data_IF_464992517584
#
_entry.id   IF_464992517584
#
_cell.length_a   1.000
_cell.length_b   1.000
_cell.length_c   1.000
_cell.angle_alpha   90.00
_cell.angle_beta   90.00
_cell.angle_gamma   90.00
#
_symmetry.space_group_name_H-M   'P 1'
#
loop_
_entity.id
_entity.type
_entity.pdbx_description
1 polymer ?
#
# COMPACT_ATOMS: atom_id res chain seq x y z
N UNK A 1 6.37 4.28 16.63
CA UNK A 1 7.23 5.45 17.23
C UNK A 1 8.21 5.10 15.85
N UNK A 2 8.57 6.17 14.70
CA UNK A 2 10.16 5.73 14.24
C UNK A 2 10.92 5.46 15.05
N UNK A 3 10.94 5.75 15.94
CA UNK A 3 12.47 4.81 17.10
C UNK A 3 12.30 3.33 17.05
N UNK A 4 11.10 2.71 16.28
CA UNK A 4 11.01 0.95 16.24
C UNK A 4 12.11 0.41 15.73
N UNK A 5 12.91 -0.30 16.49
CA UNK A 5 13.73 -1.53 16.17
C UNK A 5 13.56 -2.41 14.87
N UNK A 6 14.08 -2.98 14.29
CA UNK A 6 14.11 -4.28 13.30
C UNK A 6 13.11 -5.17 14.61
N UNK A 7 13.33 -5.09 15.91
CA UNK A 7 13.00 -6.68 16.34
C UNK A 7 11.46 -6.20 16.58
N UNK A 8 11.88 -4.72 17.22
CA UNK A 8 10.38 -4.53 17.47
C UNK A 8 9.49 -5.13 16.44
N UNK A 9 9.25 -4.39 15.17
CA UNK A 9 8.71 -4.86 13.86
C UNK A 9 8.46 -6.04 13.71
N UNK A 10 9.63 -6.75 13.38
CA UNK A 10 9.03 -7.76 12.88
C UNK A 10 9.29 -9.01 13.87
N UNK A 11 9.83 -8.74 14.92
CA UNK A 11 10.06 -9.97 16.02
C UNK A 11 11.05 -10.00 16.41
N UNK A 12 11.78 -10.77 17.20
CA UNK A 12 12.76 -11.62 18.02
C UNK A 12 13.55 -10.70 19.17
N UNK A 13 15.01 -10.51 19.20
CA UNK A 13 15.66 -10.17 20.06
C UNK A 13 16.67 -11.02 20.62
N UNK A 14 16.89 -11.31 21.83
CA UNK A 14 17.20 -12.17 22.43
C UNK A 14 16.29 -13.92 22.93
N UNK A 15 15.13 -13.29 22.92
CA UNK A 15 13.86 -14.39 22.82
C UNK A 15 13.31 -14.42 21.80
N UNK A 16 12.43 -15.35 21.47
CA UNK A 16 11.60 -15.34 20.20
C UNK A 16 10.17 -14.88 20.34
N UNK A 17 10.23 -13.80 20.42
CA UNK A 17 9.11 -12.77 20.88
C UNK A 17 8.20 -12.69 19.14
N UNK A 18 7.11 -12.15 19.15
CA UNK A 18 6.37 -11.37 18.14
C UNK A 18 6.70 -9.80 18.08
N UNK A 19 6.89 -9.36 16.40
CA UNK A 19 6.69 -7.73 16.69
C UNK A 19 5.50 -7.82 16.21
N UNK A 20 5.50 -6.12 16.17
CA UNK A 20 4.28 -5.12 15.84
C UNK A 20 3.59 -5.92 14.30
N UNK A 21 4.27 -6.25 13.02
CA UNK A 21 3.74 -7.02 12.27
C UNK A 21 2.59 -7.78 12.27
N UNK A 22 3.37 -9.09 13.04
CA UNK A 22 2.56 -9.74 13.90
C UNK A 22 1.43 -9.78 14.54
N UNK A 23 1.49 -8.97 16.01
CA UNK A 23 0.50 -8.30 16.43
C UNK A 23 -0.73 -7.85 15.82
N UNK A 24 -0.35 -7.02 14.63
CA UNK A 24 -1.24 -6.37 13.69
C UNK A 24 -1.71 -7.50 12.76
N UNK A 25 -1.74 -8.93 12.66
CA UNK A 25 -2.64 -10.14 11.98
C UNK A 25 -3.93 -9.56 12.09
N UNK A 26 -4.02 -9.85 11.03
CA UNK A 26 -5.72 -9.38 10.33
C UNK A 26 -6.47 -7.97 10.77
N UNK A 27 -5.33 -7.15 11.30
CA UNK A 27 -5.67 -5.54 11.18
C UNK A 27 -4.63 -5.00 10.91
N UNK A 28 -4.49 -3.47 11.37
CA UNK A 28 -3.65 -2.45 10.10
C UNK A 28 -2.20 -2.13 11.16
N UNK A 29 -1.27 -2.26 10.42
CA UNK A 29 -0.07 -1.77 10.72
C UNK A 29 0.21 0.02 10.30
N UNK A 30 0.08 0.64 11.22
CA UNK A 30 0.11 2.10 10.80
C UNK A 30 1.39 2.29 11.04
N UNK A 31 1.98 3.34 10.12
CA UNK A 31 3.47 3.61 10.51
C UNK A 31 3.27 4.84 9.81
N UNK A 32 3.48 5.98 10.71
CA UNK A 32 3.59 7.49 10.87
C UNK A 32 4.93 7.65 10.65
N UNK A 33 5.43 9.19 9.77
CA UNK A 33 6.92 9.29 9.44
C UNK A 33 7.74 8.33 8.84
N UNK A 34 6.96 7.77 7.80
CA UNK A 34 7.43 6.03 7.25
C UNK A 34 9.52 6.60 6.90
N UNK A 35 9.75 8.52 6.05
CA UNK A 35 11.35 8.09 6.28
C UNK A 35 11.87 8.31 7.87
N UNK A 36 11.52 8.64 8.78
CA UNK A 36 11.99 8.50 9.98
C UNK A 36 12.52 7.17 10.35
N UNK A 37 11.91 6.35 9.90
CA UNK A 37 12.55 4.60 10.75
C UNK A 37 13.59 4.68 10.07
N UNK A 38 14.42 3.70 10.80
CA UNK A 38 15.87 3.27 10.73
C UNK A 38 15.63 2.67 9.18
N UNK A 39 16.67 2.43 8.24
CA UNK A 39 16.77 1.65 6.63
C UNK A 39 16.19 0.14 7.13
N UNK A 40 16.80 -0.47 8.20
CA UNK A 40 17.18 -2.12 8.66
C UNK A 40 15.53 -2.49 8.79
N UNK A 41 14.94 -1.00 9.65
CA UNK A 41 13.79 -2.04 9.93
C UNK A 41 12.40 -1.46 8.92
N UNK A 42 12.46 -0.68 7.78
CA UNK A 42 12.10 -0.93 6.95
C UNK A 42 12.13 -2.32 5.85
N UNK A 43 13.39 -2.36 5.80
CA UNK A 43 13.75 -3.22 5.04
C UNK A 43 13.04 -4.79 5.36
N UNK A 44 13.59 -4.76 6.93
CA UNK A 44 12.52 -5.86 7.41
C UNK A 44 11.23 -6.47 7.22
N UNK A 45 10.48 -5.30 6.65
CA UNK A 45 8.91 -5.62 6.35
C UNK A 45 8.96 -6.21 5.01
N UNK A 46 9.99 -6.16 3.85
CA UNK A 46 9.38 -6.65 3.10
C UNK A 46 9.38 -8.03 2.75
N UNK A 47 10.01 -9.08 3.79
CA UNK A 47 9.42 -10.11 3.82
C UNK A 47 8.02 -10.57 4.31
N UNK A 48 7.64 -9.92 5.31
CA UNK A 48 6.01 -10.24 6.24
C UNK A 48 5.08 -9.49 5.22
N UNK A 49 5.57 -8.71 4.27
CA UNK A 49 4.43 -7.77 3.22
C UNK A 49 4.26 -8.82 1.72
N UNK A 50 5.20 -9.77 1.94
CA UNK A 50 5.32 -10.44 0.63
C UNK A 50 4.77 -11.99 1.33
N UNK A 51 5.20 -12.86 1.79
CA UNK A 51 4.87 -14.04 2.36
C UNK A 51 3.40 -13.82 3.53
N UNK A 52 3.21 -12.90 4.25
CA UNK A 52 1.96 -12.95 5.66
C UNK A 52 2.79 -13.49 6.46
N UNK A 53 3.94 -13.95 6.96
CA UNK A 53 4.67 -14.50 8.39
C UNK A 53 6.03 -14.07 8.12
N UNK A 54 6.56 -14.12 9.74
CA UNK A 54 8.09 -13.95 9.60
C UNK A 54 8.34 -15.12 10.26
N UNK A 55 9.86 -15.49 10.13
CA UNK A 55 10.48 -16.32 10.69
C UNK A 55 11.52 -15.67 11.39
N UNK A 56 11.11 -16.07 12.60
CA UNK A 56 12.79 -16.00 13.54
C UNK A 56 13.42 -16.68 13.93
N UNK A 57 14.67 -17.02 13.84
CA UNK A 57 15.78 -17.80 13.80
C UNK A 57 16.77 -17.19 15.00
N UNK A 58 17.07 -18.07 15.75
CA UNK A 58 18.02 -17.41 16.99
C UNK A 58 18.67 -18.25 18.12
N UNK A 59 19.42 -18.37 18.59
CA UNK A 59 20.54 -19.30 19.65
C UNK A 59 19.62 -20.47 20.11
N UNK A 60 18.20 -19.65 20.62
CA UNK A 60 17.13 -20.38 21.23
C UNK A 60 16.46 -20.85 20.40
N UNK A 61 16.21 -20.85 19.35
CA UNK A 61 15.68 -21.91 18.34
C UNK A 61 15.05 -20.71 16.90
N UNK A 62 13.95 -21.86 16.27
CA UNK A 62 13.48 -20.88 15.31
C UNK A 62 11.67 -21.16 15.83
N UNK A 63 11.02 -19.61 15.39
CA UNK A 63 9.69 -19.52 15.64
C UNK A 63 8.95 -18.94 14.17
N UNK A 64 7.81 -19.56 13.65
CA UNK A 64 7.42 -18.76 12.96
C UNK A 64 6.08 -18.60 13.45
N UNK A 65 5.88 -16.77 12.62
CA UNK A 65 4.89 -16.11 12.99
C UNK A 65 4.24 -15.41 12.23
N UNK A 66 2.53 -15.47 12.13
CA UNK A 66 1.75 -14.83 11.24
C UNK A 66 1.80 -13.48 10.96
N UNK A 67 1.52 -12.47 9.79
CA UNK A 67 1.90 -11.51 9.47
C UNK A 67 0.98 -11.06 8.48
N UNK A 68 -0.11 -11.52 8.23
CA UNK A 68 -0.82 -10.92 7.14
C UNK A 68 -1.80 -9.68 7.52
N UNK A 69 -0.95 -8.78 7.45
CA UNK A 69 -1.63 -7.26 8.39
C UNK A 69 -2.21 -6.21 6.67
N UNK A 70 -2.55 -5.12 7.29
CA UNK A 70 -2.70 -4.09 5.76
C UNK A 70 -1.67 -2.68 6.62
N UNK A 71 -0.58 -2.57 5.57
CA UNK A 71 0.00 -1.44 6.10
C UNK A 71 -0.06 -0.38 5.68
N UNK A 72 -0.41 0.44 6.40
CA UNK A 72 -0.84 2.01 6.08
C UNK A 72 0.41 2.72 6.82
N UNK A 73 0.91 3.30 5.65
CA UNK A 73 2.28 4.32 5.65
C UNK A 73 1.97 6.00 5.77
N UNK A 74 2.18 6.65 6.01
CA UNK A 74 1.91 7.95 5.71
C UNK A 74 3.26 8.64 6.25
N UNK A 75 3.96 9.98 5.34
CA UNK A 75 4.89 10.68 5.12
C UNK A 75 4.77 11.75 4.75
N UNK A 76 5.70 12.74 4.87
CA UNK A 76 5.44 14.27 4.20
C UNK A 76 6.45 13.93 2.97
N UNK A 77 6.23 15.31 2.23
CA UNK A 77 6.42 15.29 1.07
C UNK A 77 8.25 15.33 0.99
N UNK A 78 8.84 16.24 1.90
CA UNK A 78 10.00 16.27 2.30
C UNK A 78 10.68 16.92 4.00
N UNK A 79 12.07 17.15 4.45
CA UNK A 79 11.93 16.97 5.85
C UNK A 79 11.14 18.29 6.86
N UNK A 80 10.64 19.26 5.52
CA UNK A 80 10.18 20.35 6.41
C UNK A 80 8.48 20.40 6.10
N UNK A 81 8.36 19.55 5.14
CA UNK A 81 6.92 19.26 4.71
C UNK A 81 6.02 20.49 4.15
N UNK A 82 6.62 21.08 3.75
CA UNK A 82 6.12 22.66 2.66
C UNK A 82 6.62 22.42 1.25
N UNK A 83 7.17 20.90 0.58
CA UNK A 83 7.33 21.06 -0.84
C UNK A 83 5.75 20.93 -1.62
N UNK A 84 5.84 21.58 -2.50
CA UNK A 84 4.56 21.62 -3.10
C UNK A 84 3.41 22.16 -2.14
N UNK A 85 3.81 23.10 -1.63
CA UNK A 85 2.59 23.56 -0.65
C UNK A 85 2.05 24.94 -1.20
N UNK A 86 1.08 24.98 -1.39
CA UNK A 86 0.16 26.44 -2.20
C UNK A 86 0.72 27.73 -1.89
N UNK A 87 1.12 28.02 -0.41
CA UNK A 87 0.93 28.98 0.26
C UNK A 87 2.32 29.01 1.17
N UNK A 88 3.12 28.16 1.15
CA UNK A 88 4.70 27.92 2.02
C UNK A 88 5.34 27.71 1.45
N UNK A 89 6.44 28.39 0.89
CA UNK A 89 7.90 27.70 0.68
C UNK A 89 8.96 26.86 1.28
N UNK A 90 9.00 25.45 0.24
CA UNK A 90 9.66 24.67 1.14
C UNK A 90 10.98 25.52 0.94
N UNK A 91 11.61 24.88 2.09
CA UNK A 91 13.37 25.45 2.17
C UNK A 91 13.96 24.59 2.21
N UNK A 92 13.86 23.04 1.61
CA UNK A 92 14.97 21.98 1.49
C UNK A 92 15.29 22.17 0.46
N UNK A 93 16.79 22.21 -0.15
CA UNK A 93 17.11 21.65 -1.22
C UNK A 93 17.18 20.24 -2.19
N UNK A 94 17.01 20.34 -3.29
CA UNK A 94 16.66 18.87 -4.41
C UNK A 94 17.59 18.18 -3.49
N UNK A 95 18.77 17.98 -3.25
CA UNK A 95 19.72 17.28 -2.64
C UNK A 95 19.28 17.00 -1.35
N UNK A 96 18.41 17.57 -1.04
CA UNK A 96 17.85 17.38 0.77
C UNK A 96 16.53 16.27 0.71
N UNK A 97 15.57 16.98 -0.18
CA UNK A 97 14.60 16.18 -0.79
C UNK A 97 14.62 14.87 -1.12
N UNK A 98 15.85 14.48 -2.24
CA UNK A 98 15.85 13.06 -2.67
C UNK A 98 16.65 12.14 -1.75
N UNK A 99 17.68 12.78 -1.01
CA UNK A 99 17.54 12.10 0.23
C UNK A 99 16.78 11.57 1.24
N UNK A 100 15.97 12.09 1.76
CA UNK A 100 15.13 12.22 2.70
C UNK A 100 14.25 11.18 1.71
N UNK A 101 13.54 11.30 0.87
CA UNK A 101 12.72 10.47 -0.16
C UNK A 101 13.36 8.60 -0.55
N UNK A 102 14.96 8.76 -0.21
CA UNK A 102 15.72 7.81 -0.80
C UNK A 102 15.74 7.06 0.38
N UNK A 103 15.85 6.90 1.30
CA UNK A 103 15.49 6.48 3.22
C UNK A 103 14.26 5.03 2.89
N UNK A 104 13.34 5.21 1.93
CA UNK A 104 12.78 3.90 1.62
C UNK A 104 13.08 3.67 0.15
N UNK A 105 13.30 2.72 0.40
CA UNK A 105 13.79 1.88 -1.08
C UNK A 105 12.90 1.76 -2.01
N UNK A 106 13.18 1.34 -2.96
CA UNK A 106 12.24 1.06 -4.20
C UNK A 106 11.88 -0.69 -4.08
N UNK A 107 12.61 -1.23 -3.99
CA UNK A 107 12.01 -2.94 -3.11
C UNK A 107 10.55 -2.58 -2.33
N UNK A 108 10.79 -1.89 -1.43
CA UNK A 108 9.58 -1.69 -0.17
C UNK A 108 8.75 -0.98 -1.08
N UNK A 109 8.76 0.22 -1.41
CA UNK A 109 7.77 0.63 -2.90
C UNK A 109 6.97 0.04 -3.62
N UNK A 110 7.78 -0.94 -4.04
CA UNK A 110 7.24 -2.22 -5.28
C UNK A 110 5.97 -2.99 -4.45
N UNK A 111 6.47 -3.15 -3.04
CA UNK A 111 5.29 -3.35 -2.68
C UNK A 111 4.09 -2.85 -1.92
N UNK A 112 4.12 -1.71 -1.97
CA UNK A 112 3.00 -0.85 -1.53
C UNK A 112 1.61 -1.02 -3.14
N UNK A 113 0.60 -1.07 -2.63
CA UNK A 113 -0.17 -1.45 -3.75
C UNK A 113 -0.44 -0.07 -4.08
N UNK A 114 -0.91 0.84 -3.30
CA UNK A 114 -1.46 2.24 -3.30
C UNK A 114 -0.74 3.55 -2.63
N UNK A 115 -0.76 4.19 -3.54
CA UNK A 115 0.50 5.47 -3.71
C UNK A 115 -0.59 6.87 -3.36
N UNK A 116 -1.25 7.90 -2.14
CA UNK A 116 -2.21 8.74 -2.39
C UNK A 116 -1.59 9.88 -1.95
N UNK A 117 -1.48 11.26 -2.58
CA UNK A 117 -0.98 12.44 -1.98
C UNK A 117 -2.58 13.13 -1.44
N UNK A 118 -2.12 13.59 0.13
CA UNK A 118 -3.40 14.45 0.10
C UNK A 118 -2.47 15.93 0.34
N UNK A 119 -3.58 16.75 -0.37
CA UNK A 119 -3.13 17.83 -0.11
C UNK A 119 -3.37 19.00 1.18
N UNK A 120 -2.40 19.91 1.31
CA UNK A 120 -2.71 20.47 2.48
C UNK A 120 -4.05 21.03 2.65
N UNK A 121 -4.81 20.92 3.79
CA UNK A 121 -6.05 21.28 3.72
C UNK A 121 -6.17 22.83 4.29
N UNK A 122 -7.26 23.35 3.30
CA UNK A 122 -7.03 25.05 3.44
C UNK A 122 -8.21 25.24 4.58
N UNK A 123 -8.19 26.27 5.47
CA UNK A 123 -8.87 26.60 6.62
C UNK A 123 -10.15 26.91 6.45
N UNK A 124 -10.55 27.37 5.08
CA UNK A 124 -12.17 27.10 4.48
C UNK A 124 -12.67 25.69 4.15
N UNK A 125 -11.83 24.73 3.75
CA UNK A 125 -11.95 23.47 4.19
C UNK A 125 -12.36 22.73 5.27
N UNK A 126 -11.37 23.11 6.28
CA UNK A 126 -12.22 22.85 7.66
C UNK A 126 -13.36 22.83 8.45
N UNK A 127 -12.98 24.51 7.73
CA UNK A 127 -14.55 24.92 8.32
C UNK A 127 -16.38 25.21 7.38
N UNK A 128 -15.84 24.00 6.35
CA UNK A 128 -16.57 23.58 5.23
C UNK A 128 -17.35 22.32 5.92
N UNK A 129 -18.46 22.24 6.54
CA UNK A 129 -19.38 21.15 7.12
C UNK A 129 -19.74 20.53 6.08
N UNK A 130 -19.34 20.38 5.04
CA UNK A 130 -19.66 19.50 3.30
C UNK A 130 -20.25 18.30 3.74
N UNK A 131 -21.27 17.49 3.57
CA UNK A 131 -21.62 16.14 3.54
C UNK A 131 -20.52 14.91 3.41
N UNK A 132 -19.38 14.59 4.61
CA UNK A 132 -18.59 13.64 3.93
C UNK A 132 -19.15 12.19 4.57
N UNK A 133 -18.84 11.82 3.64
CA UNK A 133 -19.71 10.47 4.08
C UNK A 133 -19.00 10.12 5.40
N UNK A 134 -20.31 9.45 5.88
CA UNK A 134 -19.99 8.86 7.18
C UNK A 134 -19.22 7.60 6.91
N UNK A 135 -18.75 7.35 8.21
CA UNK A 135 -17.79 6.30 8.45
C UNK A 135 -18.50 4.80 8.35
N UNK A 136 -20.18 5.19 8.63
CA UNK A 136 -21.07 3.90 8.28
C UNK A 136 -21.63 3.43 7.27
N UNK A 137 -21.78 4.86 6.44
CA UNK A 137 -21.82 4.78 4.95
C UNK A 137 -20.67 4.27 3.97
N UNK A 138 -19.09 4.51 4.40
CA UNK A 138 -18.42 3.76 4.12
C UNK A 138 -18.37 2.61 4.31
N UNK A 139 -18.70 2.13 5.55
CA UNK A 139 -18.46 0.90 6.05
C UNK A 139 -19.28 -0.13 5.31
N UNK A 140 -20.90 0.13 5.03
CA UNK A 140 -21.61 -0.29 4.34
C UNK A 140 -21.59 -0.80 2.52
N UNK A 141 -20.87 0.63 1.97
CA UNK A 141 -19.97 0.33 0.88
C UNK A 141 -18.57 -1.04 0.88
N UNK A 142 -17.90 -1.03 2.15
CA UNK A 142 -17.50 -2.00 2.08
C UNK A 142 -17.57 -3.67 2.36
N UNK A 143 -18.82 -3.39 3.00
CA UNK A 143 -19.36 -4.64 3.74
C UNK A 143 -19.91 -5.66 2.48
N UNK A 144 -20.63 -4.66 1.87
CA UNK A 144 -21.45 -5.12 0.32
C UNK A 144 -20.19 -5.75 -0.70
N UNK A 145 -19.03 -4.83 -1.17
CA UNK A 145 -17.92 -5.47 -1.70
C UNK A 145 -17.45 -6.92 -1.54
N UNK A 146 -17.47 -6.75 -0.17
CA UNK A 146 -16.69 -8.28 0.48
C UNK A 146 -18.09 -9.11 0.47
N UNK A 147 -19.27 -9.32 0.00
CA UNK A 147 -20.26 -9.78 0.70
C UNK A 147 -20.03 -10.66 -1.42
N UNK A 148 -20.53 -9.59 -2.38
CA UNK A 148 -20.61 -9.73 -3.84
C UNK A 148 -18.97 -10.40 -3.87
N UNK A 149 -18.33 -9.94 -3.37
CA UNK A 149 -16.67 -10.61 -3.28
C UNK A 149 -16.87 -12.44 -3.04
N UNK A 150 -17.34 -12.20 -2.07
CA UNK A 150 -17.64 -13.82 -1.25
C UNK A 150 -18.60 -14.75 -1.87
N UNK A 151 -19.68 -14.22 -2.78
CA UNK A 151 -20.97 -14.94 -3.35
C UNK A 151 -19.89 -15.10 -4.69
N UNK A 152 -18.79 -14.59 -5.31
CA UNK A 152 -18.37 -14.82 -6.52
C UNK A 152 -17.30 -15.88 -6.44
N UNK A 153 -16.52 -15.84 -4.90
CA UNK A 153 -15.83 -17.00 -5.12
C UNK A 153 -16.48 -18.49 -4.36
N UNK A 154 -17.58 -18.63 -4.38
CA UNK A 154 -18.01 -19.89 -3.92
C UNK A 154 -17.45 -20.84 -3.15
N UNK A 155 -16.77 -20.39 -1.68
CA UNK A 155 -16.25 -20.93 -0.83
C UNK A 155 -14.85 -21.39 -1.12
N UNK A 156 -14.10 -20.72 -2.07
CA UNK A 156 -12.57 -20.86 -2.13
C UNK A 156 -11.90 -20.01 -1.30
N UNK A 157 -10.94 -19.70 -1.00
CA UNK A 157 -9.93 -18.61 0.14
C UNK A 157 -9.80 -17.97 -0.76
N UNK A 158 -9.82 -16.51 -0.78
CA UNK A 158 -9.33 -15.32 -1.41
C UNK A 158 -8.11 -15.23 -1.41
N UNK A 159 -7.28 -15.78 -0.57
CA UNK A 159 -6.28 -15.29 -0.48
C UNK A 159 -5.39 -16.25 -1.39
N UNK A 160 -6.06 -17.57 -2.13
CA UNK A 160 -4.76 -18.81 -2.83
C UNK A 160 -5.41 -18.42 -4.13
N UNK A 161 -6.51 -16.99 -5.07
CA UNK A 161 -7.17 -16.90 -5.75
C UNK A 161 -6.46 -16.18 -6.76
N UNK A 162 -5.11 -15.55 -6.30
CA UNK A 162 -4.04 -13.98 -6.44
C UNK A 162 -3.66 -14.57 -7.85
N UNK A 163 -4.05 -13.67 -9.05
CA UNK A 163 -3.88 -13.75 -9.97
C UNK A 163 -4.39 -14.20 -11.07
N UNK A 164 -4.69 -15.78 -11.34
CA UNK A 164 -4.85 -15.83 -12.34
C UNK A 164 -6.50 -15.63 -12.46
N UNK A 165 -7.24 -15.68 -11.49
CA UNK A 165 -8.60 -15.45 -11.72
C UNK A 165 -8.81 -13.66 -12.33
N UNK A 166 -7.89 -12.73 -11.64
CA UNK A 166 -7.83 -11.66 -11.78
C UNK A 166 -7.78 -11.71 -13.34
N UNK A 167 -7.14 -11.70 -13.61
CA UNK A 167 -6.65 -12.21 -15.10
C UNK A 167 -7.95 -12.45 -16.44
N UNK A 168 -8.61 -13.73 -15.44
CA UNK A 168 -9.79 -14.28 -16.52
C UNK A 168 -11.34 -13.34 -16.26
N UNK A 169 -10.99 -12.39 -15.47
CA UNK A 169 -12.29 -11.47 -14.70
C UNK A 169 -12.01 -10.05 -15.82
N UNK A 170 -10.66 -9.53 -16.76
CA UNK A 170 -10.24 -8.41 -16.76
C UNK A 170 -10.99 -8.78 -18.57
N UNK A 171 -11.74 -7.37 -18.73
CA UNK A 171 -11.95 -7.75 -20.50
C UNK A 171 -11.07 -7.72 -21.54
N UNK A 172 -11.11 -7.47 -22.47
CA UNK A 172 -10.15 -7.40 -23.51
C UNK A 172 -9.09 -6.21 -23.18
N UNK A 173 -9.88 -5.15 -23.51
CA UNK A 173 -9.74 -3.63 -23.44
C UNK A 173 -9.13 -3.47 -22.29
N UNK A 174 -9.55 -3.89 -21.07
CA UNK A 174 -9.12 -3.32 -19.84
C UNK A 174 -7.31 -4.14 -20.00
N UNK A 175 -7.55 -5.18 -20.36
CA UNK A 175 -5.81 -6.04 -20.16
C UNK A 175 -4.80 -5.43 -21.61
N UNK A 176 -5.89 -5.02 -22.58
CA UNK A 176 -4.86 -3.89 -23.65
C UNK A 176 -4.44 -3.13 -22.92
N UNK A 177 -4.96 -2.35 -22.08
CA UNK A 177 -4.87 -1.03 -21.28
C UNK A 177 -3.59 -1.30 -20.37
N UNK A 178 -3.69 -2.16 -19.62
CA UNK A 178 -2.86 -2.37 -18.62
C UNK A 178 -1.53 -3.05 -19.04
N UNK A 179 -1.25 -3.42 -20.50
CA UNK A 179 -0.32 -4.20 -20.87
C UNK A 179 0.46 -2.72 -21.42
N UNK A 180 -0.18 -1.86 -21.97
CA UNK A 180 0.26 -0.89 -23.02
C UNK A 180 0.77 0.27 -21.53
N UNK A 181 -0.26 0.20 -20.76
CA UNK A 181 0.32 1.10 -19.49
C UNK A 181 2.06 0.56 -18.77
N UNK A 182 2.01 -0.76 -18.52
CA UNK A 182 3.38 -1.61 -17.89
C UNK A 182 4.53 -0.87 -18.88
N UNK A 183 4.40 -1.08 -20.02
CA UNK A 183 5.15 -1.68 -20.99
C UNK A 183 5.73 0.25 -21.31
N UNK A 184 5.20 1.11 -21.63
CA UNK A 184 5.13 2.35 -21.35
C UNK A 184 6.29 2.87 -20.09
N UNK A 185 5.98 2.58 -19.00
CA UNK A 185 6.18 2.60 -17.75
C UNK A 185 7.63 1.79 -16.80
N UNK A 186 8.08 0.82 -17.96
CA UNK A 186 8.64 -0.12 -18.02
C UNK A 186 8.93 -1.12 -16.76
N UNK A 187 7.36 -1.37 -15.89
CA UNK A 187 7.27 -1.75 -14.93
C UNK A 187 7.05 -2.92 -14.72
N UNK A 188 7.35 -4.05 -13.76
CA UNK A 188 7.78 -5.12 -13.35
C UNK A 188 6.33 -5.96 -13.20
N UNK A 189 7.13 -7.34 -13.55
CA UNK A 189 5.46 -8.34 -13.07
C UNK A 189 4.92 -7.81 -11.85
N UNK A 190 5.78 -7.94 -10.69
CA UNK A 190 4.94 -7.11 -9.74
C UNK A 190 3.85 -6.34 -9.88
N UNK A 191 4.43 -5.30 -10.28
CA UNK A 191 2.98 -3.84 -10.75
C UNK A 191 2.15 -4.30 -11.54
N UNK A 192 2.41 -5.61 -12.63
CA UNK A 192 1.21 -5.70 -13.11
C UNK A 192 0.84 -6.63 -12.14
N UNK A 193 0.55 -7.26 -11.29
CA UNK A 193 0.02 -8.50 -10.40
C UNK A 193 -0.83 -7.34 -9.19
N UNK A 194 -0.40 -6.50 -9.30
CA UNK A 194 -0.55 -5.73 -7.79
C UNK A 194 -1.70 -4.51 -8.47
N UNK A 195 -1.52 -3.85 -9.59
CA UNK A 195 -2.24 -2.88 -10.26
C UNK A 195 -3.70 -4.11 -10.54
N UNK A 196 -3.65 -4.91 -11.10
CA UNK A 196 -4.76 -5.99 -11.20
C UNK A 196 -5.29 -6.29 -9.92
N UNK A 197 -4.72 -6.27 -8.49
CA UNK A 197 -5.49 -6.49 -7.14
C UNK A 197 -6.34 -5.40 -7.25
N UNK A 198 -5.82 -4.62 -7.27
CA UNK A 198 -6.15 -3.08 -6.83
C UNK A 198 -7.56 -2.75 -7.90
N UNK A 199 -7.22 -2.87 -8.96
CA UNK A 199 -8.41 -2.81 -10.54
C UNK A 199 -9.77 -3.55 -9.68
N UNK A 200 -9.45 -5.22 -9.83
CA UNK A 200 -10.31 -6.39 -9.10
C UNK A 200 -11.56 -5.55 -7.96
N UNK A 201 -10.25 -5.34 -6.57
CA UNK A 201 -11.13 -4.91 -5.61
C UNK A 201 -11.92 -3.17 -6.06
N UNK A 202 -11.57 -2.23 -7.07
CA UNK A 202 -12.74 -1.33 -7.40
C UNK A 202 -13.66 -2.05 -8.04
N UNK A 203 -13.39 -3.14 -9.14
CA UNK A 203 -14.74 -3.63 -9.59
C UNK A 203 -15.10 -4.43 -8.18
N UNK A 204 -14.74 -4.77 -7.48
CA UNK A 204 -15.86 -5.34 -6.14
C UNK A 204 -16.51 -4.41 -5.64
N UNK A 205 -16.08 -3.17 -5.53
CA UNK A 205 -16.87 -2.18 -4.88
C UNK A 205 -17.96 -1.43 -5.62
N UNK A 206 -17.91 -1.79 -7.28
CA UNK A 206 -18.84 -1.12 -8.08
C UNK A 206 -19.61 -2.27 -8.15
N UNK A 207 -19.38 -3.90 -7.75
CA UNK A 207 -20.15 -4.91 -7.83
C UNK A 207 -20.49 -5.63 -9.10
N UNK A 208 -19.21 -5.33 -9.99
CA UNK A 208 -18.98 -5.44 -11.28
C UNK A 208 -18.13 -6.88 -11.42
N UNK A 209 -18.71 -7.91 -11.69
CA UNK A 209 -17.84 -9.47 -12.02
C UNK A 209 -16.60 -9.11 -12.97
N UNK A 210 -16.99 -7.96 -14.09
CA UNK A 210 -15.95 -8.12 -15.35
C UNK A 210 -14.61 -6.98 -14.47
N UNK A 211 -13.60 -6.81 -14.69
CA UNK A 211 -12.56 -5.74 -14.39
C UNK A 211 -12.81 -5.06 -16.15
N UNK A 212 -13.58 -3.96 -16.01
CA UNK A 212 -13.61 -3.18 -17.24
C UNK A 212 -12.03 -2.35 -17.03
N UNK A 213 -12.40 -1.55 -18.65
CA UNK A 213 -11.06 -0.26 -18.23
C UNK A 213 -10.47 0.47 -17.51
N UNK A 214 -12.49 1.23 -16.88
CA UNK A 214 -12.21 2.60 -16.17
C UNK A 214 -11.38 2.09 -14.37
N UNK A 215 -11.90 0.60 -14.04
CA UNK A 215 -11.61 0.35 -12.78
C UNK A 215 -9.61 0.11 -13.21
N UNK A 216 -8.91 -0.65 -14.18
CA UNK A 216 -7.85 -0.47 -14.37
C UNK A 216 -7.18 0.88 -14.78
N UNK A 217 -7.66 1.63 -15.19
CA UNK A 217 -7.34 3.09 -15.26
C UNK A 217 -7.46 3.95 -13.86
N UNK A 218 -8.35 3.96 -13.11
CA UNK A 218 -8.29 4.35 -11.63
C UNK A 218 -7.25 3.58 -10.97
N UNK A 219 -6.96 2.11 -10.84
CA UNK A 219 -5.87 1.23 -10.38
C UNK A 219 -4.52 1.76 -10.42
N UNK A 220 -4.55 1.98 -12.02
CA UNK A 220 -3.25 2.65 -12.58
C UNK A 220 -2.91 4.43 -11.94
N UNK A 221 -3.83 5.06 -12.05
CA UNK A 221 -4.06 6.44 -11.39
C UNK A 221 -2.90 6.36 -9.94
N UNK A 222 -3.98 5.02 -9.03
CA UNK A 222 -3.75 4.43 -7.28
C UNK A 222 -2.34 4.65 -7.48
N UNK A 223 -1.59 4.04 -8.36
CA UNK A 223 0.02 3.63 -7.99
C UNK A 223 0.89 3.91 -9.11
N UNK A 224 0.74 4.77 -10.45
CA UNK A 224 1.18 4.95 -11.27
C UNK A 224 1.59 6.73 -10.58
N UNK A 225 1.23 7.69 -9.84
CA UNK A 225 0.97 9.18 -9.46
C UNK A 225 2.77 9.42 -9.93
N UNK A 226 3.11 10.17 -10.64
CA UNK A 226 3.98 11.40 -11.37
C UNK A 226 5.26 11.10 -10.53
N UNK A 227 4.71 11.37 -9.00
CA UNK A 227 6.08 11.16 -7.96
C UNK A 227 6.53 10.35 -7.46
N UNK A 228 5.71 9.09 -7.75
CA UNK A 228 6.39 7.94 -7.59
C UNK A 228 7.33 7.49 -8.39
N UNK A 229 7.25 8.38 -9.93
CA UNK A 229 8.71 8.13 -10.60
C UNK A 229 9.61 9.08 -9.77
N UNK A 230 9.38 10.39 -9.57
CA UNK A 230 10.16 11.22 -8.51
C UNK A 230 10.92 10.10 -7.50
N UNK A 231 10.37 9.31 -7.11
CA UNK A 231 10.50 8.67 -5.73
C UNK A 231 11.35 7.42 -6.41
N UNK A 232 11.62 7.44 -7.62
CA UNK A 232 12.28 6.52 -8.64
C UNK A 232 13.04 7.30 -9.34
N UNK A 233 13.35 8.32 -9.68
CA UNK A 233 14.22 9.06 -10.22
C UNK A 233 15.40 9.49 -9.19
#
# INVERSE_FOLDING_TARGET
HHTASRAALVGGGAMLRPGEVTLAHHGVLFLDELPEFSRDALEALRQPLEEGRVVVSRRAGTSTFPARCTLVAAMNPCPCGLLGHPEKPCRCSPATVERYRSRISGPLLDRIDILVEVPPLTLAALDSSRDATSSAEVRARVIAAQEFRRVRFQGVDPTTLVGREAESCLTSEAMRLLREALAREGLSGRAYTRTMRVARTIADLDQNAAVTVEHVAEALALRLDDRRLDLFA
#
